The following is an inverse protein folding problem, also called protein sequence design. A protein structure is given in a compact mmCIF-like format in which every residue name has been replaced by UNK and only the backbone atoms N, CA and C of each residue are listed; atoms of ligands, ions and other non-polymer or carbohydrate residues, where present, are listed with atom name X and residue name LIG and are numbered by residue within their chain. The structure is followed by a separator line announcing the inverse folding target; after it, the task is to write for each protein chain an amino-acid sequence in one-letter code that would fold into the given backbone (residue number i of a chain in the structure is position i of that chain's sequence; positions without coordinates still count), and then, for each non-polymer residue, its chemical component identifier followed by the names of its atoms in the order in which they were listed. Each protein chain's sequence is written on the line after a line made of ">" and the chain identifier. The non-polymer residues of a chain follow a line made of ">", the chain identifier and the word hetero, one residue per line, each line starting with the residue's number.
data_IF_710076502699
#
_entry.id   IF_710076502699
#
_cell.length_a   1.000
_cell.length_b   1.000
_cell.length_c   1.000
_cell.angle_alpha   90.00
_cell.angle_beta   90.00
_cell.angle_gamma   90.00
#
_symmetry.space_group_name_H-M   'P 1'
#
loop_
_entity.id
_entity.type
_entity.pdbx_description
1 polymer ?
#
# COMPACT_ATOMS: atom_id res chain seq x y z
N UNK A 1 -6.65 9.37 4.89
CA UNK A 1 -7.40 9.40 3.98
C UNK A 1 -6.31 9.28 2.34
N UNK A 2 -6.77 8.50 1.63
CA UNK A 2 -6.27 8.55 0.16
C UNK A 2 -6.62 7.79 -0.92
N UNK A 3 -6.65 8.31 -2.05
CA UNK A 3 -6.57 7.75 -3.76
C UNK A 3 -5.39 6.67 -4.41
N UNK A 4 -6.16 5.92 -5.17
CA UNK A 4 -4.82 5.33 -5.25
C UNK A 4 -3.38 5.11 -5.30
N UNK A 5 -2.27 5.62 -5.79
CA UNK A 5 -1.20 6.34 -5.36
C UNK A 5 -1.35 6.62 -3.87
N UNK A 6 -2.61 7.67 -3.65
CA UNK A 6 -2.06 8.36 -2.64
C UNK A 6 -2.74 7.51 -1.27
N UNK A 7 -3.89 6.65 -1.76
CA UNK A 7 -4.38 5.37 -0.87
C UNK A 7 -2.85 4.55 -0.41
N UNK A 8 -2.22 3.93 -1.45
CA UNK A 8 -0.95 3.69 -0.72
C UNK A 8 0.04 4.44 0.27
N UNK A 9 -0.16 5.21 0.16
CA UNK A 9 0.93 6.73 0.86
C UNK A 9 0.39 6.75 2.32
N UNK A 10 -1.11 6.36 2.41
CA UNK A 10 -1.44 6.46 3.19
C UNK A 10 -1.80 5.60 4.50
N UNK A 11 -1.38 4.33 3.20
CA UNK A 11 -1.29 2.91 4.01
C UNK A 11 -0.33 2.65 4.74
N UNK A 12 0.80 2.88 4.18
CA UNK A 12 2.28 2.92 4.73
C UNK A 12 2.05 4.14 5.89
N UNK A 13 2.27 6.14 5.94
CA UNK A 13 1.89 6.47 6.65
C UNK A 13 1.36 6.02 8.08
N UNK A 14 -0.03 5.47 7.70
CA UNK A 14 -1.02 4.96 8.95
C UNK A 14 0.18 3.80 9.49
N UNK A 15 0.55 3.13 9.00
CA UNK A 15 1.69 1.85 9.81
C UNK A 15 2.47 2.48 10.55
N UNK A 16 3.26 3.41 9.94
CA UNK A 16 4.31 4.39 10.58
C UNK A 16 4.36 5.26 11.49
N UNK A 17 2.53 5.93 11.62
CA UNK A 17 2.19 6.54 12.48
C UNK A 17 2.13 5.46 13.93
N UNK A 18 1.07 4.66 13.62
CA UNK A 18 0.69 3.52 14.68
C UNK A 18 1.66 3.38 15.94
N UNK A 19 2.82 2.71 14.76
CA UNK A 19 4.44 2.51 15.69
C UNK A 19 4.55 3.90 16.76
N UNK A 20 4.36 4.73 16.15
CA UNK A 20 5.27 6.00 17.03
C UNK A 20 3.74 7.18 17.48
N UNK A 21 2.47 6.60 17.66
CA UNK A 21 1.74 7.62 17.90
C UNK A 21 2.01 8.25 19.22
N UNK A 22 2.37 8.18 20.47
CA UNK A 22 2.92 8.86 21.20
C UNK A 22 3.33 10.05 21.25
N UNK A 23 4.44 10.17 19.55
CA UNK A 23 5.14 10.95 19.44
C UNK A 23 4.15 12.24 18.77
N UNK A 24 3.24 11.81 18.24
CA UNK A 24 1.80 12.45 17.65
C UNK A 24 0.89 13.21 18.54
N UNK A 25 1.01 13.24 19.70
CA UNK A 25 0.09 13.74 20.55
C UNK A 25 0.26 15.55 20.42
N UNK A 26 -0.54 16.26 20.25
CA UNK A 26 -1.78 15.58 21.00
C UNK A 26 -2.71 15.53 19.34
N UNK A 27 -2.35 15.45 18.72
CA UNK A 27 -2.99 14.50 17.38
C UNK A 27 -3.47 13.15 17.66
N UNK A 28 -4.81 12.86 17.41
CA UNK A 28 -5.27 11.79 17.72
C UNK A 28 -6.40 11.37 16.61
N UNK A 29 -5.42 10.06 15.44
CA UNK A 29 -6.04 9.35 14.17
C UNK A 29 -7.12 8.77 14.08
N UNK A 30 -7.72 8.26 14.83
CA UNK A 30 -9.42 7.60 14.56
C UNK A 30 -9.41 6.67 13.43
N UNK A 31 -8.41 6.54 12.67
CA UNK A 31 -8.60 5.77 11.30
C UNK A 31 -8.14 5.97 9.91
N UNK A 32 -7.71 4.81 8.41
CA UNK A 32 -7.66 4.74 7.51
C UNK A 32 -8.77 4.85 6.86
N UNK A 33 -8.75 6.14 6.00
CA UNK A 33 -9.73 5.17 4.65
C UNK A 33 -8.98 5.26 2.87
N UNK A 34 -8.89 4.46 2.85
CA UNK A 34 -8.08 4.35 1.49
C UNK A 34 -9.30 3.90 0.60
N UNK A 35 -9.04 4.82 -0.32
CA UNK A 35 -10.34 4.43 -1.30
C UNK A 35 -9.73 3.78 -3.02
N UNK A 36 -9.71 2.69 -2.84
CA UNK A 36 -8.82 1.86 -4.02
C UNK A 36 -7.45 2.49 -4.65
N UNK A 37 -6.89 2.06 -3.06
CA UNK A 37 -5.30 2.39 -2.88
C UNK A 37 -4.60 1.29 -4.01
N UNK A 38 -3.59 2.11 -4.52
CA UNK A 38 -2.91 1.15 -5.66
C UNK A 38 -1.69 0.38 -4.71
N UNK A 39 -2.02 -0.77 -4.95
CA UNK A 39 -1.19 -1.71 -4.41
C UNK A 39 -0.38 -2.65 -5.80
N UNK A 40 0.27 -3.63 -5.68
CA UNK A 40 0.77 -4.48 -7.21
C UNK A 40 1.55 -5.80 -6.11
N UNK A 41 2.19 -6.17 -6.56
CA UNK A 41 2.98 -7.39 -7.00
C UNK A 41 3.24 -8.35 -7.60
N UNK A 42 4.47 -8.89 -7.70
CA UNK A 42 5.45 -9.82 -9.10
C UNK A 42 4.52 -10.79 -10.09
N UNK A 43 3.38 -11.61 -8.83
CA UNK A 43 2.72 -12.40 -9.75
C UNK A 43 1.43 -11.81 -9.95
N UNK A 44 0.85 -11.74 -11.25
CA UNK A 44 -0.62 -11.29 -11.64
C UNK A 44 -1.59 -11.93 -10.89
N UNK A 45 -2.36 -11.23 -9.91
CA UNK A 45 -3.77 -11.41 -9.40
C UNK A 45 -4.50 -11.55 -10.87
N UNK A 46 -5.67 -12.55 -10.32
CA UNK A 46 -7.09 -12.84 -11.60
C UNK A 46 -7.40 -11.60 -11.95
N UNK A 47 -7.55 -10.13 -11.58
CA UNK A 47 -8.50 -9.35 -11.90
C UNK A 47 -7.57 -8.73 -12.88
N UNK A 48 -6.30 -8.42 -12.42
CA UNK A 48 -4.76 -8.10 -13.31
C UNK A 48 -5.03 -8.56 -14.74
N UNK A 49 -5.35 -10.22 -15.13
CA UNK A 49 -5.33 -11.18 -15.48
C UNK A 49 -6.72 -10.70 -16.72
N UNK A 50 -7.77 -10.82 -15.61
CA UNK A 50 -9.05 -10.13 -16.55
C UNK A 50 -9.42 -8.78 -17.60
N UNK A 51 -8.23 -8.46 -16.73
CA UNK A 51 -8.05 -6.69 -17.30
C UNK A 51 -7.37 -6.22 -17.67
N UNK A 52 -6.38 -7.60 -18.34
CA UNK A 52 -5.12 -7.04 -19.29
C UNK A 52 -5.10 -5.92 -20.79
N UNK A 53 -6.20 -5.56 -21.05
CA UNK A 53 -6.45 -4.73 -21.90
C UNK A 53 -7.27 -3.69 -21.26
N UNK A 54 -7.37 -3.38 -20.22
CA UNK A 54 -7.95 -1.93 -19.81
C UNK A 54 -7.29 -0.74 -20.35
N UNK A 55 -8.30 0.03 -21.03
CA UNK A 55 -8.07 1.67 -21.33
C UNK A 55 -7.58 2.69 -21.01
N UNK A 56 -7.71 2.25 -19.15
CA UNK A 56 -6.97 3.38 -18.53
C UNK A 56 -5.60 3.08 -17.83
N UNK A 57 -5.84 1.74 -16.84
CA UNK A 57 -4.64 1.49 -16.34
C UNK A 57 -4.47 -0.32 -16.72
N UNK A 58 -4.17 -0.31 -17.49
CA UNK A 58 -3.55 -2.04 -17.96
C UNK A 58 -2.47 -2.44 -17.26
N UNK A 59 -1.94 -3.47 -16.70
CA UNK A 59 -0.91 -4.06 -16.14
C UNK A 59 -0.14 -3.90 -16.47
N UNK A 60 0.73 -3.22 -17.32
CA UNK A 60 1.89 -2.57 -17.93
C UNK A 60 2.37 -1.57 -17.52
N UNK A 61 1.38 -0.46 -17.44
CA UNK A 61 1.33 0.84 -16.71
C UNK A 61 1.52 0.85 -15.80
N UNK A 62 0.83 -0.31 -14.71
CA UNK A 62 0.95 -0.62 -13.02
C UNK A 62 2.40 -0.70 -13.36
N UNK A 63 3.07 -1.45 -14.13
CA UNK A 63 4.44 -2.32 -14.07
C UNK A 63 5.53 -1.21 -13.67
N UNK A 64 5.04 0.00 -14.73
CA UNK A 64 6.15 1.19 -15.27
C UNK A 64 5.85 2.10 -14.01
N UNK A 65 4.87 2.45 -13.55
CA UNK A 65 4.44 3.16 -12.57
C UNK A 65 5.53 3.02 -11.21
N UNK A 66 5.11 1.33 -10.83
CA UNK A 66 6.16 0.70 -9.83
C UNK A 66 7.60 0.73 -10.51
N UNK A 67 8.11 0.52 -11.41
CA UNK A 67 9.25 0.20 -11.91
C UNK A 67 9.88 2.03 -11.37
N UNK A 68 9.07 3.17 -11.82
CA UNK A 68 9.22 4.42 -11.69
C UNK A 68 9.12 4.84 -9.77
N UNK A 69 8.42 4.23 -8.96
CA UNK A 69 8.02 4.23 -7.80
C UNK A 69 9.15 3.87 -6.47
N UNK A 70 9.51 2.47 -6.89
CA UNK A 70 9.93 1.79 -6.19
C UNK A 70 11.61 2.23 -6.46
N UNK A 71 12.98 1.17 -5.53
CA UNK A 71 13.91 1.56 -5.55
C UNK A 71 14.47 0.47 -6.76
N UNK A 72 15.98 1.63 -7.02
CA UNK A 72 16.95 0.13 -8.16
C UNK A 72 17.17 -0.98 -7.69
N UNK A 73 16.73 -1.79 -8.70
CA UNK A 73 17.03 -3.23 -8.54
C UNK A 73 16.14 -4.15 -7.71
N UNK A 74 14.71 -3.44 -7.02
CA UNK A 74 14.16 -4.10 -6.40
C UNK A 74 12.78 -4.32 -7.18
N UNK A 75 11.95 -5.70 -6.89
CA UNK A 75 10.86 -6.01 -8.14
C UNK A 75 9.69 -5.32 -6.97
N UNK A 76 8.47 -5.61 -7.69
CA UNK A 76 6.99 -5.34 -7.34
C UNK A 76 6.76 -6.22 -6.04
N UNK A 77 7.39 -7.11 -5.57
CA UNK A 77 7.14 -7.68 -4.28
C UNK A 77 7.91 -6.56 -3.10
N UNK A 78 8.40 -5.64 -3.21
CA UNK A 78 8.67 -4.94 -2.46
C UNK A 78 7.84 -4.54 -1.16
N UNK A 79 7.60 -4.10 0.09
CA UNK A 79 6.83 -3.62 0.92
C UNK A 79 5.80 -2.56 0.22
N UNK A 80 6.58 -1.43 -0.59
CA UNK A 80 6.11 -0.73 -1.22
C UNK A 80 4.52 -0.63 -1.59
N UNK A 81 5.15 -1.83 -2.85
CA UNK A 81 4.01 -2.21 -3.75
C UNK A 81 3.34 -2.90 -3.18
N UNK A 82 3.29 -4.35 -2.70
CA UNK A 82 3.02 -5.40 -1.97
C UNK A 82 2.68 -5.62 -0.72
N UNK A 83 1.42 -5.14 -0.20
CA UNK A 83 0.95 -5.14 1.00
C UNK A 83 1.22 -6.51 1.83
N UNK A 84 0.97 -7.32 1.13
CA UNK A 84 0.73 -8.92 1.60
C UNK A 84 2.52 -9.82 2.37
N UNK A 85 3.37 -8.75 1.69
CA UNK A 85 4.69 -9.16 2.23
C UNK A 85 4.94 -8.73 3.52
N UNK A 86 4.64 -7.20 4.04
CA UNK A 86 4.92 -7.13 5.06
C UNK A 86 3.93 -7.75 6.46
N UNK A 87 2.32 -8.26 5.66
CA UNK A 87 1.37 -8.98 6.50
C UNK A 87 1.71 -10.01 6.94
N UNK A 88 2.73 -10.83 5.79
CA UNK A 88 3.40 -11.96 6.27
C UNK A 88 4.70 -12.36 7.40
N UNK A 89 5.11 -11.25 7.12
CA UNK A 89 6.08 -11.24 8.35
C UNK A 89 5.65 -10.59 9.76
N UNK A 90 4.22 -9.50 9.86
CA UNK A 90 4.12 -9.23 10.67
C UNK A 90 2.39 -9.66 10.89
N UNK A 91 1.76 -10.57 11.35
CA UNK A 91 0.59 -10.91 11.20
C UNK A 91 -0.61 -10.38 12.07
N UNK A 92 -0.03 -9.39 12.94
CA UNK A 92 -0.56 -8.44 13.73
C UNK A 92 -0.12 -6.81 13.42
N UNK A 93 0.68 -6.94 12.17
CA UNK A 93 0.68 -5.86 11.79
C UNK A 93 -0.52 -4.45 11.78
N UNK A 94 -1.39 -4.90 10.77
CA UNK A 94 -3.07 -3.89 11.02
C UNK A 94 -3.37 -4.13 12.66
N UNK A 95 -3.15 -4.66 13.47
CA UNK A 95 -3.61 -4.55 15.25
C UNK A 95 -2.97 -3.27 15.48
N UNK A 96 -2.24 -2.16 15.06
CA UNK A 96 -1.03 -1.50 15.40
C UNK A 96 -1.97 -0.03 14.76
N UNK A 97 -2.46 -0.46 13.83
CA UNK A 97 -3.58 0.47 13.04
C UNK A 97 -5.09 1.00 13.92
N UNK A 98 -5.26 -0.30 14.69
CA UNK A 98 -6.04 -0.11 15.67
C UNK A 98 -5.83 1.13 16.64
N UNK A 99 -3.96 1.24 17.38
CA UNK A 99 -4.03 1.78 18.50
C UNK A 99 -4.14 3.27 17.88
N UNK A 100 -4.16 3.49 17.04
CA UNK A 100 -5.14 4.82 15.97
C UNK A 100 -6.13 5.13 16.42
N UNK A 101 -7.24 4.64 16.55
CA UNK A 101 -8.51 4.99 17.48
C UNK A 101 -8.88 3.98 16.86
#
# INVERSE_FOLDING_TARGET
>A
MGTSARGNIAYNLGLHAAAYWDNLKPLEIKGLILNQPFFGGKERTQSEAKYANDKILPPIVSDVMFGLGLLEGVDRDHEYSNPTVGIKSNPNLLDQVKLLG
#
